data_IF_090418478482
#
_entry.id   IF_090418478482
#
_cell.length_a   1.000
_cell.length_b   1.000
_cell.length_c   1.000
_cell.angle_alpha   90.00
_cell.angle_beta   90.00
_cell.angle_gamma   90.00
#
_symmetry.space_group_name_H-M   'P 1'
#
loop_
_entity.id
_entity.type
_entity.pdbx_description
1 polymer ?
#
# COMPACT_ATOMS: atom_id res chain seq x y z
N UNK A 1 0.03 13.06 11.41
CA UNK A 1 0.04 12.38 10.01
C UNK A 1 -0.13 13.94 8.97
N UNK A 2 -0.13 13.71 7.76
CA UNK A 2 0.05 15.15 6.70
C UNK A 2 -0.53 14.17 5.58
N UNK A 3 -1.43 15.08 4.66
CA UNK A 3 -1.74 14.74 3.29
C UNK A 3 -0.09 15.16 2.44
N UNK A 4 0.06 14.07 1.51
CA UNK A 4 1.10 14.46 0.53
C UNK A 4 0.98 14.17 -0.92
N UNK A 5 -0.69 13.76 -1.30
CA UNK A 5 -0.40 13.41 -2.65
C UNK A 5 -2.36 13.22 -2.86
N UNK A 6 -2.68 14.17 -4.22
CA UNK A 6 -3.89 13.89 -4.50
C UNK A 6 -5.15 15.01 -4.63
N UNK A 7 -6.17 15.21 -4.60
CA UNK A 7 -6.95 16.39 -4.99
C UNK A 7 -6.86 17.62 -3.41
N UNK A 8 -6.70 18.82 -3.86
CA UNK A 8 -6.85 19.49 -2.62
C UNK A 8 -8.35 19.89 -2.80
N UNK A 9 -8.96 20.64 -1.17
CA UNK A 9 -9.85 21.37 -1.20
C UNK A 9 -9.53 23.00 -1.00
N UNK A 10 -10.29 23.84 -1.86
CA UNK A 10 -10.15 25.04 -1.68
C UNK A 10 -10.93 25.69 -0.33
N UNK A 11 -11.89 24.84 0.35
CA UNK A 11 -12.34 25.60 1.42
C UNK A 11 -11.59 24.11 2.56
N UNK A 12 -11.70 25.18 3.57
CA UNK A 12 -11.55 24.22 5.07
C UNK A 12 -12.13 23.29 4.73
N UNK A 13 -11.37 21.64 5.12
CA UNK A 13 -12.22 20.51 5.31
C UNK A 13 -13.19 20.11 6.28
N UNK A 14 -14.37 20.13 6.18
CA UNK A 14 -15.58 20.01 7.14
C UNK A 14 -16.42 20.81 7.21
N UNK A 15 -15.59 22.42 6.59
CA UNK A 15 -16.62 23.82 6.86
C UNK A 15 -17.08 24.06 5.54
N UNK A 16 -17.12 23.66 4.16
CA UNK A 16 -17.84 23.89 3.20
C UNK A 16 -19.31 23.64 2.87
N UNK A 17 -19.77 24.74 2.53
CA UNK A 17 -21.34 24.47 2.07
C UNK A 17 -21.68 24.49 0.57
N UNK A 18 -20.92 25.18 0.06
CA UNK A 18 -21.42 24.98 -1.64
C UNK A 18 -21.99 24.48 -2.08
N UNK A 19 -21.64 22.82 -1.93
CA UNK A 19 -21.70 21.89 -2.83
C UNK A 19 -23.27 21.44 -1.92
N UNK A 20 -23.66 22.23 -1.16
CA UNK A 20 -25.05 22.06 -0.08
C UNK A 20 -26.04 23.00 -1.06
N UNK A 21 -25.42 24.13 -0.91
CA UNK A 21 -25.99 25.15 -1.21
C UNK A 21 -26.82 24.77 -2.72
N UNK A 22 -25.61 24.38 -3.40
CA UNK A 22 -25.93 24.48 -4.81
C UNK A 22 -26.94 23.18 -5.26
N UNK A 23 -26.77 21.95 -4.51
CA UNK A 23 -27.23 20.63 -4.91
C UNK A 23 -27.40 19.85 -3.84
N UNK A 24 -27.89 20.33 -3.29
CA UNK A 24 -28.12 19.50 -1.81
C UNK A 24 -27.26 18.42 -1.28
N UNK A 25 -26.30 18.24 -1.93
CA UNK A 25 -24.86 17.36 -1.67
C UNK A 25 -24.33 17.98 -0.48
N UNK A 26 -23.79 17.59 0.94
CA UNK A 26 -22.98 17.84 1.69
C UNK A 26 -21.64 17.20 1.41
N UNK A 27 -20.86 18.00 1.61
CA UNK A 27 -19.45 17.46 1.07
C UNK A 27 -18.68 16.99 2.82
N UNK A 28 -19.46 17.41 3.95
CA UNK A 28 -19.11 17.11 5.19
C UNK A 28 -19.20 15.42 5.21
N UNK A 29 -20.33 15.15 4.68
CA UNK A 29 -20.99 13.63 4.44
C UNK A 29 -20.61 12.84 3.59
N UNK A 30 -19.97 13.07 2.82
CA UNK A 30 -18.58 12.53 1.53
C UNK A 30 -19.68 12.65 0.13
N UNK A 31 -20.21 13.20 -0.08
CA UNK A 31 -21.10 13.59 -0.92
C UNK A 31 -21.02 15.39 -1.83
N UNK A 32 -19.92 15.62 -1.71
CA UNK A 32 -19.32 16.70 -2.30
C UNK A 32 -19.18 16.56 -4.08
N UNK A 33 -20.69 17.55 -4.58
CA UNK A 33 -20.54 17.58 -6.07
C UNK A 33 -19.18 18.18 -6.81
N UNK A 34 -18.83 18.64 -6.09
CA UNK A 34 -17.10 19.64 -6.92
C UNK A 34 -17.80 20.89 -7.03
N UNK A 35 -18.71 21.53 -6.85
CA UNK A 35 -18.88 22.97 -6.94
C UNK A 35 -17.83 23.98 -8.35
N UNK A 36 -16.95 23.52 -7.00
CA UNK A 36 -15.35 24.81 -6.82
C UNK A 36 -14.47 24.35 -8.25
N UNK A 37 -14.69 23.05 -8.82
CA UNK A 37 -14.62 22.65 -10.85
C UNK A 37 -15.40 23.05 -11.32
N UNK A 38 -16.00 23.85 -11.16
CA UNK A 38 -16.90 23.94 -12.53
C UNK A 38 -16.15 25.47 -13.09
N UNK A 39 -16.44 26.03 -14.53
CA UNK A 39 -16.29 27.54 -14.81
C UNK A 39 -17.10 28.47 -13.84
N UNK A 40 -16.34 30.21 -13.81
CA UNK A 40 -17.50 30.49 -13.55
C UNK A 40 -16.97 32.23 -14.18
N UNK A 41 -17.81 33.05 -13.69
CA UNK A 41 -17.70 34.57 -13.92
C UNK A 41 -17.66 35.27 -12.98
N UNK A 42 -17.01 36.64 -12.89
CA UNK A 42 -17.83 37.29 -11.50
C UNK A 42 -17.60 38.43 -12.38
N UNK A 43 -18.97 38.83 -12.02
CA UNK A 43 -19.57 40.63 -12.42
C UNK A 43 -19.69 41.25 -11.21
N UNK A 44 -18.77 42.29 -11.56
CA UNK A 44 -18.67 43.68 -10.69
C UNK A 44 -19.41 44.99 -11.41
N UNK A 45 -20.28 45.12 -10.72
CA UNK A 45 -21.38 46.30 -11.53
C UNK A 45 -21.32 45.85 -12.97
N UNK A 46 -21.13 46.62 -14.40
CA UNK A 46 -20.83 46.66 -15.55
C UNK A 46 -19.91 45.35 -16.35
N UNK A 47 -18.99 45.21 -15.36
CA UNK A 47 -17.73 44.17 -16.11
C UNK A 47 -17.68 42.97 -15.37
N UNK A 48 -18.10 41.98 -16.40
CA UNK A 48 -17.83 40.41 -16.12
C UNK A 48 -15.90 40.35 -16.70
N UNK A 49 -15.82 39.21 -15.53
CA UNK A 49 -14.60 38.54 -16.49
C UNK A 49 -14.98 37.40 -17.18
N UNK A 50 -13.81 37.12 -17.62
CA UNK A 50 -14.00 35.77 -18.69
C UNK A 50 -13.97 34.89 -17.52
N UNK A 51 -14.87 33.34 -18.44
CA UNK A 51 -15.54 32.66 -17.86
C UNK A 51 -13.73 32.21 -17.73
N UNK A 52 -13.74 30.99 -15.75
CA UNK A 52 -12.51 30.12 -15.66
C UNK A 52 -12.66 29.58 -14.53
N UNK A 53 -11.33 28.65 -14.28
CA UNK A 53 -11.98 27.90 -13.20
C UNK A 53 -10.70 28.47 -11.99
N UNK A 54 -11.60 29.34 -11.71
CA UNK A 54 -11.30 30.70 -10.12
C UNK A 54 -10.95 29.73 -8.96
N UNK A 55 -11.68 28.82 -8.61
CA UNK A 55 -11.75 27.97 -7.54
C UNK A 55 -11.14 26.81 -7.70
N UNK A 56 -10.74 26.06 -8.81
CA UNK A 56 -10.11 24.83 -8.93
C UNK A 56 -8.62 24.37 -8.61
N UNK A 57 -8.45 24.45 -7.61
CA UNK A 57 -6.67 24.28 -7.05
C UNK A 57 -6.29 22.76 -8.08
N UNK A 58 -5.18 22.87 -8.08
CA UNK A 58 -4.27 21.81 -8.32
C UNK A 58 -4.17 20.91 -7.60
N UNK A 59 -3.59 19.53 -7.60
CA UNK A 59 -3.82 18.34 -7.27
C UNK A 59 -2.11 18.50 -6.25
N UNK A 60 -2.18 17.95 -5.04
CA UNK A 60 -1.11 17.96 -4.19
C UNK A 60 -0.36 17.05 -4.59
N UNK A 61 1.24 17.37 -4.41
CA UNK A 61 2.38 16.55 -4.80
C UNK A 61 3.49 16.83 -4.01
N UNK A 62 3.92 16.31 -3.13
CA UNK A 62 5.04 16.13 -2.46
C UNK A 62 6.47 15.60 -2.15
N UNK A 63 6.27 14.95 -3.61
CA UNK A 63 7.15 13.73 -3.65
C UNK A 63 8.59 13.98 -3.43
N UNK A 64 8.97 15.48 -3.97
CA UNK A 64 10.67 16.29 -3.35
C UNK A 64 10.66 16.94 -2.18
N UNK A 65 9.25 16.57 -1.23
CA UNK A 65 9.55 17.05 0.48
C UNK A 65 9.42 15.91 1.12
N UNK A 66 9.67 15.10 0.96
CA UNK A 66 9.96 13.46 1.74
C UNK A 66 10.98 13.55 2.56
N UNK A 67 12.18 14.20 2.54
CA UNK A 67 13.15 14.68 3.29
C UNK A 67 12.81 15.84 4.68
N UNK A 68 11.93 17.06 3.98
CA UNK A 68 11.69 17.54 4.96
C UNK A 68 10.48 17.49 6.07
N UNK A 69 9.70 16.43 5.46
CA UNK A 69 8.41 16.18 6.02
C UNK A 69 9.17 15.33 7.31
N UNK A 70 9.57 14.32 6.89
CA UNK A 70 10.51 13.27 7.95
C UNK A 70 11.29 13.94 8.84
N UNK A 71 11.86 14.99 8.49
CA UNK A 71 12.70 15.60 9.46
C UNK A 71 12.14 16.76 10.60
N UNK A 72 10.93 16.79 9.78
CA UNK A 72 9.65 17.50 10.84
C UNK A 72 8.85 16.58 11.91
N UNK A 73 9.49 15.61 12.26
CA UNK A 73 9.13 14.11 12.67
C UNK A 73 7.53 13.72 12.34
N UNK A 74 6.99 13.90 11.10
CA UNK A 74 5.63 13.30 10.25
C UNK A 74 5.82 11.84 10.61
N UNK A 75 5.06 10.85 10.64
CA UNK A 75 5.20 9.24 10.97
C UNK A 75 4.24 8.65 10.51
N UNK A 76 3.15 9.29 9.72
CA UNK A 76 2.64 9.12 8.62
C UNK A 76 2.21 9.75 7.80
N UNK A 77 2.06 9.59 6.30
CA UNK A 77 2.18 10.02 5.37
C UNK A 77 0.40 9.79 4.58
N UNK A 78 -0.26 10.55 4.28
CA UNK A 78 -1.79 10.25 4.04
C UNK A 78 -1.62 10.73 2.49
N UNK A 79 -2.40 9.84 1.54
CA UNK A 79 -3.04 9.96 0.26
C UNK A 79 -4.04 10.10 -0.03
N UNK A 80 -4.66 11.09 -0.58
CA UNK A 80 -6.04 11.15 -0.95
C UNK A 80 -6.85 10.99 -1.97
N UNK A 81 -7.65 9.91 -1.91
CA UNK A 81 -7.46 9.07 -3.29
C UNK A 81 -9.47 8.30 -2.97
N UNK A 82 -10.02 8.74 -1.94
CA UNK A 82 -11.70 7.57 -1.54
C UNK A 82 -12.11 7.60 -2.96
N UNK A 83 -11.85 8.45 -4.11
CA UNK A 83 -13.41 8.71 -5.18
C UNK A 83 -12.04 8.09 -6.33
N UNK A 84 -10.69 7.81 -6.24
CA UNK A 84 -10.10 6.50 -7.59
C UNK A 84 -10.17 5.57 -7.38
N UNK A 85 -9.89 5.33 -8.45
CA UNK A 85 -9.84 4.01 -8.83
C UNK A 85 -8.65 3.24 -8.03
N UNK A 86 -8.41 1.52 -7.81
CA UNK A 86 -7.43 0.85 -7.41
C UNK A 86 -5.99 1.39 -8.06
N UNK A 87 -5.95 1.17 -9.30
CA UNK A 87 -4.98 1.81 -10.11
C UNK A 87 -3.85 2.96 -9.52
N UNK A 88 -5.00 4.03 -8.80
CA UNK A 88 -4.37 5.57 -8.65
C UNK A 88 -3.77 4.77 -7.22
N UNK A 89 -4.38 4.68 -6.40
CA UNK A 89 -3.81 4.21 -5.20
C UNK A 89 -2.25 2.92 -4.85
N UNK A 90 -2.42 1.93 -5.82
CA UNK A 90 -1.36 1.27 -5.91
C UNK A 90 -0.17 2.17 -6.97
N UNK A 91 -0.67 3.08 -7.76
CA UNK A 91 0.63 3.84 -8.38
C UNK A 91 1.36 4.86 -7.65
N UNK A 92 0.35 5.74 -6.82
CA UNK A 92 0.80 6.55 -6.30
C UNK A 92 1.81 5.88 -5.19
N UNK A 93 0.90 4.95 -4.41
CA UNK A 93 1.67 4.41 -3.26
C UNK A 93 3.27 3.83 -3.37
N UNK A 94 2.93 3.25 -4.74
CA UNK A 94 3.97 2.47 -5.44
C UNK A 94 5.61 3.29 -5.62
N UNK A 95 5.20 4.61 -6.25
CA UNK A 95 6.06 5.47 -6.17
C UNK A 95 6.71 6.62 -4.53
N UNK A 96 5.97 6.53 -4.12
CA UNK A 96 5.87 7.02 -2.42
C UNK A 96 6.97 6.33 -2.04
N UNK A 97 6.62 4.79 -2.10
CA UNK A 97 7.13 4.22 -1.29
C UNK A 97 8.37 3.86 -1.49
N UNK A 98 8.78 3.75 -3.21
CA UNK A 98 10.71 3.93 -3.89
C UNK A 98 10.70 5.15 -3.12
N UNK A 99 10.72 6.08 -3.64
CA UNK A 99 11.08 7.75 -2.77
C UNK A 99 11.51 7.94 -1.08
N UNK A 100 10.39 7.32 -0.35
CA UNK A 100 10.75 6.51 0.86
C UNK A 100 12.18 5.78 1.24
N UNK A 101 11.98 4.63 0.60
CA UNK A 101 13.05 3.25 0.84
C UNK A 101 14.12 4.24 0.07
N UNK A 102 14.41 4.81 -0.76
CA UNK A 102 15.35 5.71 -0.98
C UNK A 102 16.21 7.02 -0.12
N UNK A 103 15.14 7.49 0.57
CA UNK A 103 15.60 8.12 1.57
C UNK A 103 15.90 7.81 2.42
N UNK A 104 15.18 6.86 3.17
CA UNK A 104 15.78 6.04 4.58
C UNK A 104 17.29 5.81 4.31
N UNK A 105 17.84 4.97 2.93
CA UNK A 105 18.74 4.58 2.41
C UNK A 105 20.05 5.15 2.43
N UNK A 106 19.84 6.38 2.26
CA UNK A 106 20.47 8.24 1.99
C UNK A 106 20.65 8.04 3.56
N UNK A 107 20.03 8.63 4.59
CA UNK A 107 20.20 8.36 5.32
C UNK A 107 20.99 7.93 6.00
N UNK A 108 20.98 6.44 6.15
CA UNK A 108 21.75 5.05 6.68
C UNK A 108 23.00 5.61 6.49
N UNK A 109 23.53 5.95 4.97
CA UNK A 109 25.28 6.16 4.41
C UNK A 109 25.53 6.98 4.34
N UNK A 110 25.09 8.56 4.41
CA UNK A 110 25.28 9.55 4.51
C UNK A 110 24.69 10.57 5.89
N UNK A 111 24.10 10.04 6.41
CA UNK A 111 24.03 10.86 8.06
C UNK A 111 22.74 11.62 7.55
N UNK A 112 21.63 12.62 8.42
CA UNK A 112 20.65 13.27 8.34
C UNK A 112 21.37 14.37 7.42
N UNK A 113 22.24 15.04 8.00
CA UNK A 113 22.66 16.38 7.67
C UNK A 113 23.09 16.19 5.86
N UNK A 114 23.84 15.18 5.31
CA UNK A 114 24.53 15.48 4.24
C UNK A 114 23.31 14.50 2.87
N UNK A 115 22.39 13.60 3.60
CA UNK A 115 21.79 13.06 3.00
C UNK A 115 20.80 13.82 1.98
N UNK A 116 19.81 14.84 2.17
CA UNK A 116 19.35 15.52 1.26
C UNK A 116 20.14 16.13 -0.21
N UNK A 117 21.26 16.14 0.31
CA UNK A 117 21.81 16.51 -1.26
C UNK A 117 21.71 15.82 -2.14
N UNK A 118 21.85 14.16 -1.78
CA UNK A 118 21.81 12.84 -2.75
C UNK A 118 20.23 12.79 -2.99
N UNK A 119 19.20 12.75 -2.54
CA UNK A 119 17.77 12.65 -2.62
C UNK A 119 17.41 13.61 -4.11
N UNK A 120 17.22 12.65 -4.78
CA UNK A 120 16.53 13.44 -6.33
C UNK A 120 15.11 12.74 -6.73
N UNK A 121 14.26 12.92 -7.38
CA UNK A 121 12.84 12.56 -7.57
C UNK A 121 13.10 12.50 -8.94
N UNK A 122 13.10 11.19 -9.81
CA UNK A 122 13.47 11.17 -11.40
C UNK A 122 12.00 11.84 -12.32
N UNK A 123 12.74 12.49 -13.12
CA UNK A 123 11.22 13.42 -13.93
C UNK A 123 10.53 12.35 -14.59
N UNK A 124 10.81 10.70 -14.92
CA UNK A 124 9.97 10.33 -15.21
C UNK A 124 8.29 9.79 -14.11
N UNK A 125 9.04 9.62 -13.09
CA UNK A 125 8.19 9.18 -11.81
C UNK A 125 7.39 10.25 -11.30
N UNK A 126 7.81 11.50 -11.26
CA UNK A 126 6.71 13.03 -12.17
C UNK A 126 5.64 12.70 -12.59
N UNK A 127 6.28 12.42 -13.95
CA UNK A 127 5.31 12.26 -15.04
C UNK A 127 4.55 10.77 -15.10
N UNK A 128 4.84 10.21 -14.36
CA UNK A 128 3.64 9.42 -14.03
C UNK A 128 3.08 9.42 -13.33
N UNK A 129 2.99 10.10 -11.88
CA UNK A 129 2.25 10.63 -11.09
C UNK A 129 1.18 11.63 -11.72
N UNK A 130 2.06 12.46 -12.30
CA UNK A 130 0.64 13.74 -13.40
C UNK A 130 0.07 12.74 -14.51
N UNK A 131 -0.16 11.61 -14.64
CA UNK A 131 -1.05 10.49 -15.68
C UNK A 131 -1.77 9.73 -14.83
N UNK A 132 -1.58 9.73 -13.22
CA UNK A 132 -2.67 9.35 -12.30
C UNK A 132 -3.81 9.61 -12.17
N UNK A 133 -4.94 9.82 -12.75
CA UNK A 133 -5.97 10.84 -12.99
C UNK A 133 -5.74 12.27 -11.41
N UNK A 134 -4.85 12.82 -12.61
CA UNK A 134 -5.09 14.08 -12.57
C UNK A 134 -6.16 15.11 -12.54
N UNK A 135 -6.40 15.78 -12.01
CA UNK A 135 -7.41 17.27 -12.56
C UNK A 135 -7.05 18.13 -13.65
N UNK A 136 -5.20 18.39 -13.50
CA UNK A 136 -4.86 19.34 -14.26
C UNK A 136 -3.51 19.49 -14.39
N UNK A 137 -2.80 19.45 -13.18
CA UNK A 137 -1.51 20.23 -12.75
C UNK A 137 -1.20 19.49 -11.53
N UNK A 138 0.12 19.35 -10.88
CA UNK A 138 0.49 19.04 -9.61
C UNK A 138 0.99 19.96 -8.46
N UNK A 139 1.07 20.24 -7.80
CA UNK A 139 1.63 21.54 -7.13
C UNK A 139 2.13 20.91 -5.76
N UNK A 140 2.81 21.40 -5.05
CA UNK A 140 3.51 21.31 -3.44
C UNK A 140 2.20 21.89 -2.19
N UNK A 141 1.22 22.71 -2.65
CA UNK A 141 0.38 23.04 -1.79
C UNK A 141 0.89 24.10 -1.42
N UNK A 142 0.76 24.35 -0.34
CA UNK A 142 0.93 25.31 0.92
C UNK A 142 2.08 25.47 1.97
N UNK A 143 3.18 23.85 1.30
CA UNK A 143 4.30 23.66 1.97
C UNK A 143 5.14 24.97 1.91
N UNK A 144 5.25 25.36 0.93
CA UNK A 144 6.28 26.41 0.49
C UNK A 144 6.04 27.78 0.30
N UNK A 145 4.50 27.91 -0.13
CA UNK A 145 3.79 29.13 -0.17
C UNK A 145 2.38 29.27 1.15
N UNK A 146 2.44 30.83 1.28
CA UNK A 146 0.90 31.04 1.92
C UNK A 146 0.13 31.59 0.66
N UNK A 147 -0.73 30.74 0.59
CA UNK A 147 -1.58 31.30 -0.79
C UNK A 147 -0.51 31.79 -2.25
N UNK A 148 -1.12 31.37 -3.07
CA UNK A 148 -0.87 31.64 -4.54
C UNK A 148 -2.24 31.33 -5.57
N UNK A 149 -1.51 32.08 -6.86
CA UNK A 149 -2.47 31.90 -7.82
C UNK A 149 -2.00 31.49 -8.63
N UNK A 150 -0.83 30.41 -8.39
CA UNK A 150 -0.49 29.55 -8.78
C UNK A 150 -0.58 27.94 -8.29
N UNK A 151 -1.50 28.00 -7.27
CA UNK A 151 -2.25 27.22 -6.83
C UNK A 151 -3.50 26.78 -7.39
N UNK A 152 -4.21 27.61 -8.26
CA UNK A 152 -5.24 27.36 -8.79
C UNK A 152 -5.01 27.30 -10.39
N UNK A 153 -5.48 26.51 -11.37
CA UNK A 153 -5.86 26.00 -12.30
C UNK A 153 -6.76 26.69 -13.31
N UNK A 154 -6.51 27.62 -14.38
CA UNK A 154 -7.27 28.89 -14.66
C UNK A 154 -7.63 27.71 -15.64
N UNK A 155 -6.78 27.22 -16.42
CA UNK A 155 -7.33 26.27 -17.69
C UNK A 155 -7.99 25.41 -17.45
N UNK A 156 -9.26 24.70 -18.23
CA UNK A 156 -10.13 23.51 -17.83
C UNK A 156 -9.35 22.34 -17.00
N UNK A 157 -10.31 22.30 -15.86
CA UNK A 157 -9.61 21.08 -15.16
C UNK A 157 -10.19 20.03 -15.86
N UNK A 158 -9.49 19.35 -16.47
CA UNK A 158 -9.55 18.47 -18.03
C UNK A 158 -9.19 17.47 -16.59
N UNK A 159 -10.23 16.29 -16.68
CA UNK A 159 -9.78 14.75 -16.49
C UNK A 159 -9.26 14.66 -17.93
N UNK A 160 -7.49 14.87 -18.14
CA UNK A 160 -7.08 14.77 -19.22
C UNK A 160 -7.03 12.93 -18.81
N UNK A 161 -7.95 12.33 -19.88
CA UNK A 161 -8.27 11.19 -19.54
C UNK A 161 -7.28 10.09 -19.12
N UNK A 162 -7.46 9.10 -18.60
CA UNK A 162 -6.60 8.17 -17.73
C UNK A 162 -5.49 7.78 -18.37
N UNK A 163 -4.18 7.63 -18.46
CA UNK A 163 -3.42 6.68 -19.24
C UNK A 163 -4.15 5.18 -19.33
N UNK A 164 -4.53 4.75 -19.96
CA UNK A 164 -4.95 3.70 -19.97
C UNK A 164 -3.57 2.21 -20.40
N UNK A 165 -2.88 2.90 -21.05
CA UNK A 165 -2.09 1.70 -20.67
C UNK A 165 -0.93 1.82 -19.21
N UNK A 166 -0.82 2.61 -18.62
CA UNK A 166 -0.64 2.95 -17.16
C UNK A 166 -1.15 2.20 -16.27
N UNK A 167 -2.74 2.51 -16.68
CA UNK A 167 -3.38 1.68 -15.91
C UNK A 167 -3.15 0.14 -15.90
N UNK A 168 -3.32 -0.30 -16.96
CA UNK A 168 -2.93 -1.82 -17.11
C UNK A 168 -1.87 -2.43 -16.85
N UNK A 169 -0.89 -1.65 -17.01
CA UNK A 169 0.27 -1.88 -16.45
C UNK A 169 0.12 -1.81 -14.54
N UNK A 170 0.15 -1.23 -13.94
CA UNK A 170 -0.63 -0.98 -12.70
C UNK A 170 -1.23 -2.18 -12.28
N UNK A 171 -2.48 -2.51 -12.89
CA UNK A 171 -2.64 -3.40 -12.56
C UNK A 171 -2.72 -4.99 -12.54
N UNK A 172 -2.02 -5.35 -13.87
CA UNK A 172 -1.19 -6.41 -14.11
C UNK A 172 0.17 -6.62 -12.90
N UNK A 173 0.70 -5.83 -12.70
CA UNK A 173 1.50 -5.22 -11.40
C UNK A 173 1.23 -5.45 -10.07
N UNK A 174 0.40 -4.73 -9.78
CA UNK A 174 -0.36 -5.02 -8.18
C UNK A 174 -1.62 -5.35 -8.07
N UNK A 175 -2.77 -5.23 -8.42
CA UNK A 175 -4.19 -6.08 -8.61
C UNK A 175 -4.63 -7.32 -9.02
N UNK A 176 -4.03 -7.77 -10.14
CA UNK A 176 -4.29 -8.99 -10.57
C UNK A 176 -4.22 -10.10 -10.09
N UNK A 177 -3.19 -9.86 -9.59
CA UNK A 177 -2.68 -11.23 -8.56
C UNK A 177 -2.76 -11.02 -7.27
N UNK A 178 -3.01 -11.93 -6.40
CA UNK A 178 -3.13 -11.25 -4.86
C UNK A 178 -1.58 -11.20 -4.37
N UNK A 179 -1.40 -10.18 -4.00
CA UNK A 179 -0.32 -10.32 -3.27
C UNK A 179 0.45 -11.24 -2.02
N UNK A 180 1.26 -12.73 -2.35
CA UNK A 180 1.68 -13.47 -1.60
C UNK A 180 3.18 -13.06 -0.88
N UNK A 181 3.11 -13.13 0.96
CA UNK A 181 4.31 -13.19 1.00
C UNK A 181 5.22 -14.40 0.86
N UNK A 182 6.90 -14.40 0.88
CA UNK A 182 7.82 -15.50 0.26
C UNK A 182 8.04 -16.17 1.30
N UNK A 183 8.08 -17.53 1.33
CA UNK A 183 8.40 -18.29 2.84
C UNK A 183 9.09 -19.32 2.66
N UNK A 184 10.21 -19.52 3.53
CA UNK A 184 10.61 -20.66 3.12
C UNK A 184 10.41 -21.50 4.35
N UNK A 185 10.43 -22.50 3.54
CA UNK A 185 9.75 -24.65 3.65
C UNK A 185 10.88 -25.13 4.35
N UNK A 186 10.76 -25.67 5.99
CA UNK A 186 11.55 -27.34 5.68
C UNK A 186 10.84 -28.06 6.35
N UNK A 187 10.83 -29.05 5.68
CA UNK A 187 10.56 -30.65 5.82
C UNK A 187 11.22 -31.70 6.53
N UNK A 188 10.78 -32.17 7.55
CA UNK A 188 11.04 -33.59 8.01
C UNK A 188 10.65 -34.82 7.78
N UNK A 189 10.72 -35.46 7.28
CA UNK A 189 9.90 -37.25 6.91
C UNK A 189 10.80 -38.02 7.52
N UNK A 190 11.84 -38.41 8.48
CA UNK A 190 12.71 -39.57 9.22
C UNK A 190 12.01 -40.49 9.78
N UNK A 191 12.28 -41.62 8.95
CA UNK A 191 11.64 -42.97 10.02
C UNK A 191 11.74 -42.92 11.25
N UNK A 192 10.72 -43.25 11.70
CA UNK A 192 10.35 -43.32 13.28
C UNK A 192 10.09 -42.26 13.94
N UNK A 193 10.33 -41.00 13.10
CA UNK A 193 10.19 -39.69 14.05
C UNK A 193 9.16 -39.39 13.38
N UNK A 194 8.52 -38.34 14.09
CA UNK A 194 6.95 -37.64 14.01
C UNK A 194 7.83 -36.45 12.33
N UNK A 195 6.46 -36.08 11.89
CA UNK A 195 6.84 -35.36 10.29
C UNK A 195 6.87 -33.96 10.76
N UNK A 196 7.72 -33.09 10.35
CA UNK A 196 7.74 -31.52 11.11
C UNK A 196 7.82 -30.59 9.22
N UNK A 197 6.83 -29.71 9.85
CA UNK A 197 7.26 -28.26 8.62
C UNK A 197 7.20 -27.38 9.64
N UNK A 198 8.35 -26.86 9.02
CA UNK A 198 8.63 -25.35 9.84
C UNK A 198 8.61 -24.37 8.50
N UNK A 199 7.92 -23.17 8.40
CA UNK A 199 7.40 -22.09 7.81
C UNK A 199 8.53 -20.87 8.22
N UNK A 200 8.91 -20.07 7.71
CA UNK A 200 9.70 -19.16 8.11
C UNK A 200 9.72 -18.03 7.18
N UNK A 201 9.60 -16.55 7.60
CA UNK A 201 9.39 -15.32 6.90
C UNK A 201 10.26 -14.25 7.49
N UNK A 202 11.26 -13.79 7.81
CA UNK A 202 12.26 -12.88 8.09
C UNK A 202 12.76 -13.60 9.71
N UNK A 203 12.25 -13.25 10.62
CA UNK A 203 12.66 -13.61 11.47
C UNK A 203 12.09 -14.58 12.45
N UNK A 204 10.64 -14.85 12.36
CA UNK A 204 9.57 -15.27 12.38
C UNK A 204 9.35 -16.60 12.18
N UNK A 205 9.36 -18.14 12.54
CA UNK A 205 9.09 -19.04 12.64
C UNK A 205 8.71 -19.80 13.17
N UNK A 206 7.55 -21.31 12.57
CA UNK A 206 6.55 -21.51 13.03
C UNK A 206 6.76 -23.05 13.05
N UNK A 207 6.95 -24.13 13.78
CA UNK A 207 6.86 -25.20 13.23
C UNK A 207 5.33 -26.44 13.50
N UNK A 208 4.49 -26.87 12.62
CA UNK A 208 3.50 -28.01 12.59
C UNK A 208 4.29 -29.36 12.89
N UNK A 209 3.69 -30.26 13.31
CA UNK A 209 4.06 -31.90 13.77
C UNK A 209 2.76 -32.46 13.13
N UNK A 210 3.25 -33.75 12.50
CA UNK A 210 2.66 -34.34 11.73
C UNK A 210 2.50 -35.71 12.86
N UNK A 211 1.88 -36.68 11.95
CA UNK A 211 1.97 -38.13 12.62
C UNK A 211 3.20 -38.76 13.02
N UNK A 212 3.41 -39.66 13.02
CA UNK A 212 5.09 -40.77 12.80
C UNK A 212 5.28 -41.15 11.43
N UNK A 213 6.02 -40.63 11.07
CA UNK A 213 6.90 -41.61 9.64
C UNK A 213 7.16 -43.02 9.87
N UNK A 214 6.59 -44.11 8.90
CA UNK A 214 6.28 -45.43 9.11
C UNK A 214 7.18 -46.12 8.05
N UNK A 215 7.59 -47.16 7.91
CA UNK A 215 8.84 -47.74 7.05
C UNK A 215 7.59 -48.19 5.56
N UNK A 216 7.98 -47.70 4.75
CA UNK A 216 7.28 -48.83 3.47
C UNK A 216 7.44 -49.48 3.11
N UNK A 217 6.18 -50.30 3.00
CA UNK A 217 5.67 -51.63 2.59
C UNK A 217 5.60 -52.06 1.48
N UNK A 218 5.66 -51.02 0.37
CA UNK A 218 5.52 -51.03 -0.88
C UNK A 218 6.04 -50.58 -1.88
N UNK A 219 5.55 -48.82 -1.40
CA UNK A 219 6.17 -47.62 -2.13
C UNK A 219 6.38 -46.40 -1.07
N UNK A 220 7.51 -46.66 -1.34
CA UNK A 220 7.94 -44.96 -0.54
C UNK A 220 7.81 -43.16 -1.05
N UNK A 221 7.27 -42.76 -0.17
CA UNK A 221 7.08 -41.33 -0.29
C UNK A 221 8.62 -40.68 -1.21
N UNK A 222 8.57 -39.75 -2.24
CA UNK A 222 9.79 -39.37 -2.78
C UNK A 222 9.54 -38.11 -2.38
N UNK A 223 11.14 -37.59 -2.57
CA UNK A 223 11.42 -36.16 -2.20
C UNK A 223 10.79 -35.28 -3.28
N UNK A 224 10.73 -35.27 -4.68
CA UNK A 224 9.72 -35.21 -5.39
C UNK A 224 8.20 -34.66 -5.42
N UNK A 225 7.42 -35.85 -4.47
CA UNK A 225 6.17 -35.50 -4.32
C UNK A 225 5.65 -34.87 -3.04
N UNK A 226 6.82 -35.09 -2.45
CA UNK A 226 6.83 -34.21 -1.29
C UNK A 226 6.76 -32.53 -1.64
N UNK A 227 7.62 -32.49 -2.52
CA UNK A 227 8.45 -30.65 -3.09
C UNK A 227 6.79 -30.49 -3.21
N UNK A 228 6.46 -31.50 -4.50
CA UNK A 228 5.03 -30.91 -5.26
C UNK A 228 3.77 -30.54 -4.35
N UNK A 229 3.58 -31.12 -2.71
CA UNK A 229 2.52 -31.17 -2.23
C UNK A 229 3.01 -30.26 -1.67
N UNK A 230 4.15 -29.72 -0.67
CA UNK A 230 4.66 -28.84 -0.02
C UNK A 230 4.40 -27.14 -0.75
N UNK A 231 4.76 -27.08 -2.02
CA UNK A 231 4.51 -26.09 -2.94
C UNK A 231 3.54 -25.49 -3.00
N UNK A 232 2.14 -26.33 -2.95
CA UNK A 232 0.64 -25.85 -3.81
C UNK A 232 0.25 -25.19 -1.57
N UNK A 233 0.45 -23.62 -1.71
CA UNK A 233 -0.17 -22.94 -0.87
C UNK A 233 -1.18 -22.90 -1.17
N UNK A 234 -2.23 -22.85 -2.45
CA UNK A 234 -3.48 -22.82 -1.96
C UNK A 234 -3.45 -21.13 -2.50
N UNK A 235 -4.89 -20.47 -1.70
CA UNK A 235 -5.25 -19.86 -1.59
C UNK A 235 -4.69 -18.84 -0.27
N UNK A 236 -4.04 -19.33 0.34
CA UNK A 236 -3.01 -18.37 1.49
C UNK A 236 -2.29 -17.25 0.80
N UNK A 237 -1.95 -16.31 2.09
CA UNK A 237 -1.18 -15.14 1.97
C UNK A 237 0.38 -15.29 1.68
N UNK A 238 0.56 -16.73 1.01
CA UNK A 238 2.07 -17.27 1.03
C UNK A 238 2.20 -17.59 -0.24
N UNK A 239 3.54 -17.55 -0.61
CA UNK A 239 4.09 -18.26 -1.88
C UNK A 239 5.87 -18.90 -1.06
N UNK A 240 5.65 -20.81 -1.64
CA UNK A 240 6.77 -20.90 -1.40
C UNK A 240 8.22 -20.22 -2.34
N UNK A 241 8.91 -19.66 -1.42
CA UNK A 241 10.09 -19.26 -2.00
C UNK A 241 11.34 -20.60 -2.16
N UNK A 242 11.56 -20.82 -0.95
CA UNK A 242 12.59 -21.96 -1.34
C UNK A 242 11.80 -23.19 -0.23
N UNK A 243 12.10 -24.91 -0.34
CA UNK A 243 11.79 -26.01 -0.13
C UNK A 243 12.94 -26.25 0.41
N UNK A 244 13.17 -27.05 1.53
CA UNK A 244 14.14 -27.74 1.69
C UNK A 244 13.60 -29.25 2.75
N UNK A 245 13.97 -30.54 2.10
CA UNK A 245 13.50 -31.69 2.65
C UNK A 245 14.11 -32.54 2.53
N UNK A 246 14.26 -33.23 3.97
CA UNK A 246 14.82 -34.33 4.69
C UNK A 246 13.80 -35.44 4.87
N UNK A 247 14.45 -36.28 4.08
CA UNK A 247 13.24 -37.60 3.77
C UNK A 247 14.15 -38.86 3.97
N UNK A 248 13.84 -39.77 4.49
CA UNK A 248 14.32 -41.27 4.45
C UNK A 248 14.11 -41.99 3.21
N UNK A 249 15.04 -43.11 2.80
CA UNK A 249 14.88 -43.79 1.28
C UNK A 249 13.55 -44.26 1.73
N UNK A 250 13.38 -45.26 2.98
CA UNK A 250 12.37 -46.03 2.62
C UNK A 250 10.61 -45.49 3.49
N UNK A 251 10.47 -44.05 3.81
CA UNK A 251 9.72 -43.24 4.41
C UNK A 251 9.13 -43.51 3.76
N UNK A 252 7.52 -43.68 4.46
CA UNK A 252 5.96 -43.67 4.05
C UNK A 252 5.59 -42.86 5.12
N UNK A 253 4.56 -42.13 4.48
CA UNK A 253 3.60 -41.07 4.84
C UNK A 253 2.79 -40.79 4.51
N UNK A 254 1.14 -40.94 4.72
CA UNK A 254 0.24 -40.76 4.36
C UNK A 254 0.07 -39.20 3.44
N UNK A 255 -0.26 -39.14 1.90
CA UNK A 255 -0.58 -38.00 1.26
C UNK A 255 -1.44 -37.32 1.76
N UNK A 256 -2.69 -37.77 2.62
CA UNK A 256 -3.42 -36.28 2.59
C UNK A 256 -3.22 -36.18 4.12
N UNK A 257 -2.35 -36.76 4.95
CA UNK A 257 -2.01 -35.92 6.33
C UNK A 257 -0.43 -35.04 5.61
N UNK A 258 -0.12 -34.87 4.06
CA UNK A 258 0.77 -34.12 4.44
C UNK A 258 -0.07 -33.10 3.90
N UNK A 259 -0.85 -32.68 3.37
CA UNK A 259 -2.01 -31.69 2.93
C UNK A 259 -2.44 -30.88 3.86
N UNK A 260 -2.58 -32.03 5.39
CA UNK A 260 -2.94 -31.15 6.34
C UNK A 260 -2.17 -30.68 7.30
N UNK A 261 -1.07 -31.33 7.59
CA UNK A 261 0.46 -30.38 8.58
C UNK A 261 0.64 -29.48 7.45
N UNK A 262 0.68 -29.48 6.24
CA UNK A 262 0.75 -28.07 5.59
C UNK A 262 0.19 -27.02 6.13
N UNK A 263 -1.27 -27.83 6.10
CA UNK A 263 -2.41 -26.38 5.91
C UNK A 263 -2.26 -25.99 8.11
N UNK A 264 -1.83 -27.10 8.87
CA UNK A 264 -1.41 -26.62 10.08
C UNK A 264 -0.19 -25.59 10.07
N UNK A 265 0.85 -25.32 9.14
CA UNK A 265 1.98 -24.73 9.39
C UNK A 265 1.37 -23.41 8.61
N UNK A 266 0.39 -23.19 7.63
CA UNK A 266 0.11 -22.34 7.17
C UNK A 266 -0.80 -21.54 8.25
N UNK A 267 -1.63 -21.81 8.38
CA UNK A 267 -2.31 -21.58 9.96
C UNK A 267 -1.95 -20.75 11.41
N UNK A 268 -0.28 -21.75 12.11
CA UNK A 268 0.35 -21.56 12.98
C UNK A 268 0.99 -20.33 11.93
N UNK A 269 1.57 -19.98 11.40
CA UNK A 269 1.98 -19.10 10.39
C UNK A 269 1.29 -17.39 10.65
N UNK A 270 0.19 -17.59 9.87
CA UNK A 270 -0.95 -16.14 9.70
C UNK A 270 -0.84 -16.05 11.20
N UNK A 271 -1.22 -16.98 12.84
CA UNK A 271 -1.58 -16.31 13.84
C UNK A 271 -0.06 -15.63 14.32
N UNK A 272 1.07 -16.19 14.64
CA UNK A 272 2.18 -15.42 14.44
C UNK A 272 2.28 -14.33 13.75
N UNK A 273 2.16 -14.44 12.76
CA UNK A 273 2.18 -12.44 12.05
C UNK A 273 1.08 -12.02 12.66
N UNK A 274 0.27 -12.54 12.54
CA UNK A 274 -1.22 -11.12 13.50
C UNK A 274 -0.74 -11.13 14.99
N UNK A 275 0.15 -12.14 15.50
CA UNK A 275 0.42 -11.52 16.96
C UNK A 275 1.62 -10.78 17.16
N UNK A 276 2.94 -10.96 15.93
CA UNK A 276 3.83 -10.27 15.88
C UNK A 276 3.67 -8.75 15.35
N UNK A 277 2.68 -8.51 14.85
CA UNK A 277 2.47 -7.33 14.13
C UNK A 277 0.85 -6.20 15.59
N UNK A 278 0.82 -7.31 16.30
CA UNK A 278 -0.71 -7.08 16.93
C UNK A 278 0.26 -5.67 17.94
N UNK A 279 -0.30 -4.36 17.51
CA UNK A 279 0.42 -3.45 18.71
C UNK A 279 -0.49 -4.15 20.16
N UNK A 280 0.40 -4.34 20.77
CA UNK A 280 -0.01 -4.20 22.28
C UNK A 280 -0.86 -3.23 22.71
N UNK A 281 -2.18 -3.62 22.75
CA UNK A 281 -3.30 -2.91 23.01
C UNK A 281 -2.84 -1.74 24.62
N UNK A 282 -2.46 -0.95 24.60
CA UNK A 282 -2.56 -0.20 25.56
C UNK A 282 -3.37 -0.29 26.49
N UNK A 283 -3.05 -0.68 27.99
CA UNK A 283 -3.72 -0.77 29.05
C UNK A 283 -5.04 0.74 28.27
N UNK A 284 -6.47 0.20 28.31
CA UNK A 284 -7.55 1.64 28.15
C UNK A 284 -6.78 2.35 29.34
N UNK A 285 -6.59 3.45 29.04
CA UNK A 285 -6.09 4.57 29.70
C UNK A 285 -7.90 5.23 30.35
N UNK A 286 -8.19 4.44 31.51
CA UNK A 286 -9.54 5.25 32.42
C UNK A 286 -9.93 6.65 32.57
N UNK A 287 -9.56 7.24 30.99
CA UNK A 287 -9.71 8.49 31.28
C UNK A 287 -11.22 9.20 32.24
N UNK A 288 -11.09 9.77 32.84
CA UNK A 288 -12.35 10.17 34.03
C UNK A 288 -13.77 10.69 32.81
N UNK A 289 -15.02 9.74 32.83
CA UNK A 289 -15.88 9.87 32.56
C UNK A 289 -16.47 11.61 32.33
N UNK A 290 -16.80 11.60 31.39
CA UNK A 290 -17.28 13.60 31.35
C UNK A 290 -18.72 13.32 32.07
N UNK A 291 -18.84 14.30 32.78
CA UNK A 291 -19.89 14.64 33.59
C UNK A 291 -21.07 15.33 32.56
#
# INVERSE_FOLDING_TARGET
ETFIHGAMCYCYSGQCLFSSILGGRSGNRGRCAQPCRLPYSVETGKKQTREGYYLSLKDLCTIDHIPALTAAGIDSFKIEGRMKKPEYAAGVTSLYKKYIDSWLKLQAEYGEDEAGKYYHVEQEDKDRLSRLYMRSEIHDGYYNKHNGRDMVTLSSPAYSGSDDRLLEELNARFLSQPQRLPVRMDASFLKGEQARLTLSIGELSVTAKGGRVEEALRQPVTKEDLHRRLERLGDSAFLAEEITIAVSPDAFYPLGQINELRRQAVLQLEEAILAHRGYPLGKAVSGPTPE
#
